data_IF_993600140834
#
_entry.id   IF_993600140834
#
_cell.length_a   1.000
_cell.length_b   1.000
_cell.length_c   1.000
_cell.angle_alpha   90.00
_cell.angle_beta   90.00
_cell.angle_gamma   90.00
#
_symmetry.space_group_name_H-M   'P 1'
#
loop_
_entity.id
_entity.type
_entity.pdbx_description
1 polymer ?
#
# COMPACT_ATOMS: atom_id res chain seq x y z
N UNK A 1 13.13 -25.01 6.56
CA UNK A 1 13.20 -24.44 5.49
C UNK A 1 11.28 -24.35 5.72
N UNK A 2 10.97 -23.28 5.45
CA UNK A 2 9.92 -22.40 5.54
C UNK A 2 8.68 -22.71 4.23
N UNK A 3 7.93 -23.45 4.70
CA UNK A 3 6.79 -24.06 3.80
C UNK A 3 6.38 -22.39 3.45
N UNK A 4 6.33 -22.48 2.01
CA UNK A 4 6.07 -21.45 1.48
C UNK A 4 4.78 -21.65 1.11
N UNK A 5 3.50 -21.05 1.88
CA UNK A 5 2.14 -21.57 1.53
C UNK A 5 2.02 -20.23 -0.30
N UNK A 6 1.91 -20.74 -1.05
CA UNK A 6 1.06 -20.03 -2.58
C UNK A 6 -0.13 -19.43 -2.27
N UNK A 7 0.10 -17.95 -2.54
CA UNK A 7 -0.86 -17.18 -2.29
C UNK A 7 -1.51 -16.93 -3.89
N UNK A 8 -2.40 -17.45 -4.43
CA UNK A 8 -3.63 -17.27 -5.53
C UNK A 8 -3.66 -16.11 -5.88
N UNK A 9 -4.29 -15.32 -5.02
CA UNK A 9 -5.02 -13.97 -4.81
C UNK A 9 -3.90 -12.79 -5.47
N UNK A 10 -3.86 -12.28 -6.71
CA UNK A 10 -3.07 -10.93 -7.10
C UNK A 10 -3.14 -9.79 -5.72
N UNK A 11 -2.41 -9.21 -5.29
CA UNK A 11 -2.12 -8.62 -4.05
C UNK A 11 -2.50 -7.15 -4.89
N UNK A 12 -3.65 -6.64 -4.41
CA UNK A 12 -3.65 -5.02 -4.84
C UNK A 12 -2.70 -3.92 -3.92
N UNK A 13 -2.28 -2.64 -4.66
CA UNK A 13 -1.43 -1.64 -4.09
C UNK A 13 -1.98 -0.69 -4.18
N UNK A 14 -1.86 -0.02 -3.13
CA UNK A 14 -1.94 1.16 -2.42
C UNK A 14 -1.31 2.20 -1.96
N UNK A 15 -1.59 3.55 -2.80
CA UNK A 15 -0.72 4.86 -2.47
C UNK A 15 -2.19 5.85 -2.07
N UNK A 16 -1.61 6.31 -0.93
CA UNK A 16 -2.72 7.49 -0.38
C UNK A 16 -1.34 8.92 -0.76
N UNK A 17 -2.08 9.78 -1.23
CA UNK A 17 -1.12 11.11 -1.29
C UNK A 17 -2.16 11.94 -1.30
N UNK A 18 -1.58 13.24 -0.41
CA UNK A 18 -2.41 13.89 0.41
C UNK A 18 -3.05 15.03 -0.76
N UNK A 19 -1.82 15.62 -1.31
CA UNK A 19 -1.60 16.69 -1.91
C UNK A 19 -1.54 16.21 -3.61
N UNK A 20 -2.06 16.42 -4.81
CA UNK A 20 -1.79 16.33 -5.83
C UNK A 20 -0.58 16.74 -6.77
N UNK A 21 -0.37 17.80 -5.86
CA UNK A 21 1.05 19.02 -5.99
C UNK A 21 1.93 18.37 -5.90
N UNK A 22 2.14 17.80 -5.06
CA UNK A 22 3.41 16.39 -3.95
C UNK A 22 3.30 15.68 -5.43
N UNK A 23 3.04 15.26 -6.34
CA UNK A 23 3.49 14.31 -7.34
C UNK A 23 4.67 14.66 -7.89
N UNK A 24 5.58 15.90 -8.29
CA UNK A 24 6.07 16.45 -8.73
C UNK A 24 7.38 15.84 -8.27
N UNK A 25 7.54 15.43 -6.75
CA UNK A 25 8.64 15.35 -5.74
C UNK A 25 8.60 13.68 -5.88
N UNK A 26 7.48 13.00 -5.97
CA UNK A 26 7.05 11.86 -6.06
C UNK A 26 7.10 10.69 -7.78
N UNK A 27 7.25 11.66 -8.58
CA UNK A 27 7.24 11.43 -9.79
C UNK A 27 8.02 9.88 -9.86
N UNK A 28 9.12 10.16 -9.59
CA UNK A 28 9.49 8.94 -10.19
C UNK A 28 9.13 7.26 -9.20
N UNK A 29 9.26 7.62 -7.70
CA UNK A 29 8.93 6.81 -7.11
C UNK A 29 7.27 6.13 -7.65
N UNK A 30 6.42 6.70 -7.82
CA UNK A 30 4.98 6.58 -8.99
C UNK A 30 5.01 5.86 -9.66
N UNK A 31 5.66 6.27 -10.76
CA UNK A 31 6.00 5.74 -11.96
C UNK A 31 6.62 4.32 -11.89
N UNK A 32 7.37 3.87 -10.67
CA UNK A 32 8.11 2.66 -10.99
C UNK A 32 6.86 1.58 -10.40
N UNK A 33 6.30 2.39 -9.47
CA UNK A 33 4.77 1.03 -9.08
C UNK A 33 4.06 1.71 -9.71
N UNK A 34 3.69 2.33 -10.61
CA UNK A 34 2.84 2.34 -12.07
C UNK A 34 3.03 1.07 -12.79
N UNK A 35 4.55 0.78 -13.63
CA UNK A 35 5.41 0.10 -13.93
C UNK A 35 5.26 -1.30 -13.50
N UNK A 36 5.73 -1.17 -12.47
CA UNK A 36 5.90 -2.87 -11.53
C UNK A 36 4.22 -3.24 -11.53
N UNK A 37 3.28 -2.38 -11.34
CA UNK A 37 1.66 -3.37 -11.05
C UNK A 37 1.48 -3.55 -13.02
N UNK A 38 1.85 -3.08 -13.82
CA UNK A 38 1.21 -3.07 -14.81
C UNK A 38 2.12 -4.30 -15.55
N UNK A 39 3.04 -4.64 -14.97
CA UNK A 39 4.14 -6.11 -15.25
C UNK A 39 3.10 -7.33 -15.10
N UNK A 40 3.50 -7.11 -13.47
CA UNK A 40 2.55 -8.34 -13.13
C UNK A 40 1.49 -8.39 -12.64
N UNK A 41 0.89 -7.14 -13.57
CA UNK A 41 -1.17 -7.45 -13.92
C UNK A 41 -1.87 -7.24 -12.13
N UNK A 42 -1.11 -6.54 -11.34
CA UNK A 42 -1.54 -6.30 -10.09
C UNK A 42 -2.48 -4.96 -9.90
N UNK A 43 -3.78 -4.63 -9.32
CA UNK A 43 -4.34 -3.49 -9.14
C UNK A 43 -3.68 -2.57 -8.22
N UNK A 44 -3.04 -0.96 -9.15
CA UNK A 44 -2.89 0.16 -8.51
C UNK A 44 -3.70 0.96 -8.50
N UNK A 45 -4.16 0.98 -6.62
CA UNK A 45 -4.81 2.20 -6.33
C UNK A 45 -4.38 3.39 -5.81
N UNK A 46 -4.35 4.72 -6.61
CA UNK A 46 -3.84 6.05 -6.07
C UNK A 46 -4.63 6.68 -5.37
N UNK A 47 -4.93 7.50 -4.21
CA UNK A 47 -6.21 8.26 -3.45
C UNK A 47 -5.61 9.88 -3.16
N UNK A 48 -5.77 10.29 -4.17
CA UNK A 48 -5.67 11.82 -3.71
C UNK A 48 -6.84 12.63 -2.80
N UNK A 49 -5.92 12.55 -1.61
CA UNK A 49 -6.76 13.35 -0.48
C UNK A 49 -7.72 14.42 -1.01
N UNK A 50 -6.45 15.50 -1.35
CA UNK A 50 -7.20 16.54 -2.06
C UNK A 50 -8.20 16.96 -2.75
N UNK A 51 -8.20 16.12 -3.92
CA UNK A 51 -8.97 15.75 -4.48
C UNK A 51 -10.49 14.84 -4.79
N UNK A 52 -10.11 14.46 -3.21
CA UNK A 52 -11.19 13.29 -2.48
C UNK A 52 -12.17 14.17 -1.62
N UNK A 53 -13.41 14.76 -1.64
CA UNK A 53 -14.12 15.80 -0.74
C UNK A 53 -14.48 14.66 0.61
N UNK A 54 -14.93 13.17 -0.17
CA UNK A 54 -15.43 12.28 0.63
C UNK A 54 -14.44 11.62 1.55
N UNK A 55 -13.62 11.62 0.87
CA UNK A 55 -12.53 10.61 1.84
C UNK A 55 -12.02 11.68 3.00
N UNK A 56 -12.00 13.42 2.75
CA UNK A 56 -11.41 14.17 3.71
C UNK A 56 -12.68 14.14 4.83
N UNK A 57 -13.82 13.90 4.41
CA UNK A 57 -15.05 13.77 5.45
C UNK A 57 -14.93 12.38 6.15
N UNK A 58 -14.47 11.56 5.63
CA UNK A 58 -14.98 9.72 6.41
C UNK A 58 -13.18 9.81 7.41
N UNK A 59 -12.38 10.65 6.57
CA UNK A 59 -11.13 10.53 7.50
C UNK A 59 -10.32 11.89 8.30
N UNK A 60 -11.23 12.51 8.62
CA UNK A 60 -11.08 13.96 9.28
C UNK A 60 -9.90 14.29 10.15
N UNK A 61 -8.75 12.69 10.44
CA UNK A 61 -7.68 13.03 11.10
C UNK A 61 -6.96 14.20 10.90
N UNK A 62 -6.40 14.96 11.80
CA UNK A 62 -5.32 16.61 11.24
C UNK A 62 -3.76 15.84 11.21
N UNK A 63 -3.39 14.72 11.11
CA UNK A 63 -2.01 14.57 10.54
C UNK A 63 -1.99 13.38 9.96
N UNK A 64 -1.16 13.29 8.58
CA UNK A 64 -1.34 12.58 7.59
C UNK A 64 -0.83 11.15 7.90
N UNK A 65 -0.21 10.51 9.26
CA UNK A 65 0.29 9.49 9.33
C UNK A 65 -1.23 8.75 9.69
N UNK A 66 -2.18 9.54 10.29
CA UNK A 66 -3.49 8.63 11.28
C UNK A 66 -4.40 8.72 9.85
N UNK A 67 -4.49 9.67 9.07
CA UNK A 67 -5.58 9.79 8.19
C UNK A 67 -5.28 8.71 7.26
N UNK A 68 -3.90 8.58 6.59
CA UNK A 68 -3.51 7.41 5.55
C UNK A 68 -4.36 6.20 6.25
N UNK A 69 -3.92 5.66 7.23
CA UNK A 69 -4.39 4.43 7.52
C UNK A 69 -5.87 4.46 7.58
N UNK A 70 -7.10 5.55 8.10
CA UNK A 70 -7.72 5.79 7.65
C UNK A 70 -8.22 5.11 6.32
N UNK A 71 -7.87 6.01 5.56
CA UNK A 71 -8.11 6.03 4.00
C UNK A 71 -7.92 4.68 3.54
N UNK A 72 -7.01 4.13 4.22
CA UNK A 72 -6.69 2.47 3.69
C UNK A 72 -7.71 1.71 4.13
N UNK A 73 -8.23 1.86 5.47
CA UNK A 73 -9.59 1.16 5.98
C UNK A 73 -10.95 1.22 5.18
N UNK A 74 -11.17 2.29 4.52
CA UNK A 74 -12.41 3.06 3.62
C UNK A 74 -12.02 2.71 2.43
N UNK A 75 -10.76 2.28 2.12
CA UNK A 75 -10.29 1.28 0.62
C UNK A 75 -11.20 0.06 0.51
N UNK A 76 -9.79 -0.36 1.89
CA UNK A 76 -10.82 -2.05 1.90
C UNK A 76 -12.42 -2.14 1.78
N UNK A 77 -13.17 -1.25 3.45
CA UNK A 77 -14.77 -1.41 3.19
C UNK A 77 -14.98 -1.22 1.68
N UNK A 78 -14.97 -0.59 0.96
CA UNK A 78 -15.49 0.10 -0.56
C UNK A 78 -15.10 -1.29 -1.34
N UNK A 79 -13.94 -2.19 -1.36
CA UNK A 79 -13.30 -3.36 -2.16
C UNK A 79 -13.21 -4.20 -1.46
N UNK A 80 -14.40 -5.17 -0.93
CA UNK A 80 -14.46 -6.10 -0.30
C UNK A 80 -13.99 -7.40 -0.57
N UNK A 81 -13.78 -7.55 -2.02
CA UNK A 81 -12.53 -8.59 -2.78
C UNK A 81 -11.12 -8.73 -2.93
N UNK A 82 -10.64 -7.31 -2.07
CA UNK A 82 -9.28 -7.23 -1.86
C UNK A 82 -9.15 -8.32 -1.07
N UNK A 83 -8.42 -9.69 -0.55
CA UNK A 83 -7.81 -10.53 0.43
C UNK A 83 -6.48 -9.58 0.47
N UNK A 84 -5.43 -9.30 -0.06
CA UNK A 84 -4.49 -8.32 0.17
C UNK A 84 -4.12 -7.59 -0.15
N UNK A 85 -3.34 -6.50 0.35
CA UNK A 85 -3.58 -5.01 0.21
C UNK A 85 -2.17 -4.74 0.81
N UNK A 86 -1.43 -4.39 -0.21
CA UNK A 86 -0.13 -3.41 -0.06
C UNK A 86 -0.19 -1.90 -0.18
N UNK A 87 0.22 -1.66 0.88
CA UNK A 87 0.23 -0.04 1.06
C UNK A 87 1.62 0.23 1.21
N UNK A 88 1.56 1.35 0.58
CA UNK A 88 2.95 2.29 0.37
C UNK A 88 2.50 3.99 0.53
N UNK A 89 3.63 4.48 1.37
CA UNK A 89 3.81 5.65 1.05
C UNK A 89 4.42 6.29 -0.38
N UNK A 90 4.26 7.31 -0.41
CA UNK A 90 4.28 8.11 -2.49
C UNK A 90 5.56 8.08 -2.99
N UNK A 91 6.61 8.20 -1.42
CA UNK A 91 7.56 8.41 -2.16
C UNK A 91 8.54 7.01 -1.97
N UNK A 92 7.78 5.89 -1.68
CA UNK A 92 8.41 4.72 -1.67
C UNK A 92 8.38 4.33 -3.46
N UNK A 93 9.34 3.55 -3.85
CA UNK A 93 9.14 3.50 -5.30
C UNK A 93 10.12 1.37 -5.87
N UNK A 94 9.90 1.32 -6.65
CA UNK A 94 10.11 -0.39 -7.09
C UNK A 94 11.88 -0.14 -7.61
N UNK A 95 12.52 -0.77 -7.19
CA UNK A 95 14.12 -1.00 -7.18
C UNK A 95 14.60 -2.47 -8.02
N UNK A 96 13.89 -3.38 -7.58
CA UNK A 96 13.98 -5.05 -8.18
C UNK A 96 12.59 -5.41 -8.43
N UNK A 97 11.99 -5.30 -9.83
CA UNK A 97 10.95 -5.52 -10.33
C UNK A 97 10.62 -6.85 -10.48
N UNK A 98 11.75 -8.01 -10.14
CA UNK A 98 11.59 -9.42 -10.61
C UNK A 98 11.02 -10.00 -9.36
N UNK A 99 11.31 -9.47 -8.33
CA UNK A 99 10.76 -10.00 -6.94
C UNK A 99 8.91 -9.65 -7.28
N UNK A 100 8.26 -11.00 -7.04
CA UNK A 100 6.79 -11.01 -6.61
C UNK A 100 6.34 -10.33 -5.19
N UNK A 101 5.28 -9.58 -5.01
CA UNK A 101 4.83 -9.21 -3.76
C UNK A 101 4.26 -10.43 -2.77
N UNK A 102 3.39 -11.57 -3.59
CA UNK A 102 3.12 -12.93 -3.18
C UNK A 102 4.34 -13.64 -2.10
N UNK A 103 5.70 -13.44 -2.62
CA UNK A 103 6.68 -13.97 -2.14
C UNK A 103 6.84 -13.14 -0.46
N UNK A 104 6.25 -11.95 -0.01
CA UNK A 104 6.37 -11.48 1.58
C UNK A 104 5.39 -11.84 2.08
N UNK A 105 4.09 -12.61 1.55
CA UNK A 105 2.94 -12.74 2.18
C UNK A 105 3.27 -13.77 3.22
N UNK A 106 2.58 -13.96 4.56
CA UNK A 106 2.46 -14.85 5.39
C UNK A 106 1.25 -14.76 5.87
N UNK A 107 0.61 -16.06 5.37
CA UNK A 107 -1.43 -16.26 5.71
C UNK A 107 -1.82 -16.21 6.85
N UNK A 108 -0.68 -16.24 8.10
CA UNK A 108 -0.84 -16.53 9.68
C UNK A 108 -0.95 -14.88 10.09
N UNK A 109 -0.77 -14.05 9.26
CA UNK A 109 -1.03 -12.71 9.90
C UNK A 109 -1.66 -11.56 9.16
N UNK A 110 -2.44 -11.01 9.51
CA UNK A 110 -3.49 -10.07 9.33
C UNK A 110 -2.70 -8.94 8.40
N UNK A 111 -1.84 -8.23 9.97
CA UNK A 111 -1.00 -7.42 9.61
C UNK A 111 0.40 -7.48 9.34
N UNK A 112 1.54 -7.52 8.46
CA UNK A 112 3.01 -7.61 8.32
C UNK A 112 3.36 -6.23 8.00
N UNK A 113 4.25 -6.12 9.05
CA UNK A 113 5.33 -4.57 8.97
C UNK A 113 6.92 -5.18 8.75
N UNK A 114 7.85 -4.67 8.21
CA UNK A 114 8.97 -4.81 8.69
C UNK A 114 9.90 -3.40 9.58
N UNK A 115 11.19 -4.16 9.72
CA UNK A 115 12.07 -3.32 10.13
C UNK A 115 12.93 -2.41 9.24
N UNK A 116 12.96 -1.15 10.05
CA UNK A 116 13.73 -0.42 9.06
C UNK A 116 15.60 -0.63 9.59
N UNK A 117 16.41 -0.45 8.39
CA UNK A 117 17.80 -0.55 8.45
C UNK A 117 18.42 0.17 9.34
N UNK A 118 18.31 1.17 9.22
CA UNK A 118 18.92 2.50 9.55
C UNK A 118 18.55 2.68 11.20
N UNK A 119 17.46 2.71 11.86
CA UNK A 119 17.23 2.86 13.23
C UNK A 119 16.68 1.38 13.92
N UNK A 120 16.39 0.37 13.29
CA UNK A 120 15.94 -0.76 13.99
C UNK A 120 14.21 -0.69 14.13
N UNK A 121 13.59 0.20 13.89
CA UNK A 121 12.44 0.91 14.24
C UNK A 121 10.98 0.09 13.16
N UNK A 122 9.65 -0.15 13.17
CA UNK A 122 8.80 -0.22 12.77
C UNK A 122 9.12 0.47 10.97
N UNK A 123 8.63 -0.38 10.29
CA UNK A 123 8.22 0.77 9.23
C UNK A 123 7.29 0.60 9.11
N UNK A 124 6.48 2.33 9.22
CA UNK A 124 4.87 2.50 8.90
C UNK A 124 4.66 2.54 7.59
N UNK A 125 5.72 3.41 6.84
CA UNK A 125 5.45 3.70 5.17
C UNK A 125 5.07 2.91 4.45
N UNK A 126 5.24 0.95 4.75
CA UNK A 126 4.43 0.30 3.67
C UNK A 126 4.08 -0.75 4.65
N UNK A 127 3.20 -1.38 4.79
CA UNK A 127 2.59 -2.37 5.11
C UNK A 127 1.57 -3.78 4.75
N UNK A 128 2.10 -4.49 4.69
CA UNK A 128 0.66 -5.62 4.00
C UNK A 128 -0.52 -6.00 5.08
N UNK A 129 -1.27 -5.71 4.46
CA UNK A 129 -2.86 -6.07 5.10
C UNK A 129 -3.84 -7.62 4.45
N UNK A 130 -3.58 -8.60 5.30
CA UNK A 130 -4.29 -9.63 4.67
C UNK A 130 -6.08 -9.00 5.27
N UNK A 131 -6.97 -8.74 4.38
CA UNK A 131 -8.26 -8.56 4.56
C UNK A 131 -9.17 -9.66 4.87
N UNK A 132 -9.64 -9.88 6.27
CA UNK A 132 -10.82 -11.17 6.25
C UNK A 132 -12.11 -9.85 7.02
N UNK A 133 -13.30 -10.14 5.67
CA UNK A 133 -14.83 -9.69 6.31
C UNK A 133 -15.07 -10.61 7.42
#
# INVERSE_FOLDING_TARGET
MNDKIFVDDKPVLLVVIEKRVQLGAYQLAQKTMECYAKINGYKLIQVFIDESPEMQKLCPQKHIWFRRNCVTLKTLQQNPDIKYLFFFDADIGVVNPNHRLEEYINPKYDLSFYERTFDYDIMTGSVIIKYVL
#
